data_IF_219409709591
#
_entry.id   IF_219409709591
#
_cell.length_a   1.000
_cell.length_b   1.000
_cell.length_c   1.000
_cell.angle_alpha   90.00
_cell.angle_beta   90.00
_cell.angle_gamma   90.00
#
_symmetry.space_group_name_H-M   'P 1'
#
loop_
_entity.id
_entity.type
_entity.pdbx_description
1 polymer ?
#
# COMPACT_ATOMS: atom_id res chain seq x y z
N UNK A 1 16.35 -8.61 -17.74
CA UNK A 1 15.19 -9.77 -17.18
C UNK A 1 14.51 -9.23 -16.57
N UNK A 2 13.45 -8.37 -16.50
CA UNK A 2 12.43 -8.45 -17.71
C UNK A 2 11.40 -9.40 -18.01
N UNK A 3 10.27 -8.65 -17.01
CA UNK A 3 9.49 -9.77 -16.30
C UNK A 3 8.52 -10.33 -17.49
N UNK A 4 8.17 -11.67 -17.61
CA UNK A 4 7.61 -12.51 -17.68
C UNK A 4 6.36 -12.05 -16.36
N UNK A 5 5.19 -11.01 -16.95
CA UNK A 5 4.12 -10.96 -15.68
C UNK A 5 4.11 -12.09 -15.52
N UNK A 6 4.46 -11.32 -13.88
CA UNK A 6 3.93 -13.07 -13.13
C UNK A 6 2.14 -13.33 -12.84
N UNK A 7 1.61 -14.27 -13.44
CA UNK A 7 0.15 -14.38 -13.29
C UNK A 7 -0.41 -13.35 -12.24
N UNK A 8 -0.20 -13.58 -10.98
CA UNK A 8 -0.55 -13.15 -9.82
C UNK A 8 -0.05 -11.62 -9.28
N UNK A 9 0.31 -10.80 -10.70
CA UNK A 9 1.00 -9.01 -10.23
C UNK A 9 -0.17 -8.53 -9.83
N UNK A 10 -1.53 -8.93 -10.01
CA UNK A 10 -2.38 -7.94 -8.85
C UNK A 10 -2.16 -8.07 -7.72
N UNK A 11 -2.47 -9.22 -7.09
CA UNK A 11 -2.46 -9.75 -6.08
C UNK A 11 -0.49 -9.40 -4.60
N UNK A 12 0.16 -9.71 -5.55
CA UNK A 12 1.19 -9.43 -5.56
C UNK A 12 1.74 -8.25 -5.03
N UNK A 13 1.09 -7.34 -6.12
CA UNK A 13 0.81 -5.75 -6.06
C UNK A 13 0.53 -5.45 -5.17
N UNK A 14 -0.93 -5.79 -4.80
CA UNK A 14 -1.99 -5.61 -3.67
C UNK A 14 -1.32 -5.50 -2.39
N UNK A 15 -0.44 -7.03 -2.02
CA UNK A 15 0.29 -7.30 -0.53
C UNK A 15 1.78 -6.21 -0.33
N UNK A 16 2.14 -5.76 -1.71
CA UNK A 16 3.14 -4.93 -2.24
C UNK A 16 2.90 -3.93 -1.78
N UNK A 17 1.94 -3.17 -1.97
CA UNK A 17 1.53 -2.10 -1.81
C UNK A 17 1.07 -1.78 -0.72
N UNK A 18 0.46 -2.89 0.48
CA UNK A 18 -0.22 -2.68 1.64
C UNK A 18 1.07 -3.03 2.78
N UNK A 19 2.32 -3.63 2.33
CA UNK A 19 3.49 -3.87 2.98
C UNK A 19 4.01 -2.41 3.06
N UNK A 20 4.24 -1.39 2.25
CA UNK A 20 4.98 0.09 1.78
C UNK A 20 4.12 0.82 2.59
N UNK A 21 2.68 0.96 2.85
CA UNK A 21 2.23 1.72 3.69
C UNK A 21 2.73 1.42 4.88
N UNK A 22 2.66 0.23 5.44
CA UNK A 22 3.51 0.26 6.89
C UNK A 22 4.70 0.89 7.24
N UNK A 23 5.50 0.80 5.62
CA UNK A 23 6.91 1.36 6.08
C UNK A 23 6.57 2.94 5.86
N UNK A 24 5.50 3.47 5.40
CA UNK A 24 5.48 5.19 4.91
C UNK A 24 4.69 5.21 6.13
N UNK A 25 3.63 4.65 7.18
CA UNK A 25 3.27 5.23 8.67
C UNK A 25 4.82 5.21 9.37
N UNK A 26 5.35 4.29 9.07
CA UNK A 26 6.55 4.25 10.36
C UNK A 26 7.60 5.20 10.34
N UNK A 27 7.93 5.42 8.96
CA UNK A 27 8.37 6.49 8.05
C UNK A 27 7.95 8.36 8.91
N UNK A 28 6.78 8.35 8.65
CA UNK A 28 6.15 9.41 8.84
C UNK A 28 6.00 9.56 10.65
N UNK A 29 5.99 8.20 11.41
CA UNK A 29 6.02 9.12 12.77
C UNK A 29 7.60 9.40 13.52
N UNK A 30 8.64 8.31 12.57
CA UNK A 30 10.07 9.21 12.62
C UNK A 30 10.16 10.37 12.09
N UNK A 31 9.80 11.18 10.96
CA UNK A 31 9.71 12.00 10.47
C UNK A 31 9.01 13.33 11.75
N UNK A 32 7.68 12.72 11.87
CA UNK A 32 6.95 13.87 12.75
C UNK A 32 8.06 13.84 14.00
N UNK A 33 8.40 12.83 14.44
CA UNK A 33 9.38 13.47 16.15
C UNK A 33 10.81 13.95 15.57
N UNK A 34 11.19 13.93 14.61
CA UNK A 34 12.38 14.47 13.89
C UNK A 34 12.15 16.23 13.69
N UNK A 35 11.09 16.06 13.76
CA UNK A 35 10.86 17.94 13.04
C UNK A 35 10.17 18.47 14.42
N UNK A 36 9.67 17.76 15.45
CA UNK A 36 9.33 17.84 16.78
C UNK A 36 10.83 18.55 17.38
N UNK A 37 11.76 17.62 17.26
CA UNK A 37 13.22 17.77 17.98
C UNK A 37 14.06 18.86 17.25
N UNK A 38 13.65 19.14 15.79
CA UNK A 38 14.41 20.33 15.06
C UNK A 38 13.33 21.30 15.46
N UNK A 39 12.36 21.77 15.87
CA UNK A 39 11.68 23.22 15.99
C UNK A 39 11.09 23.52 15.16
N UNK A 40 10.03 22.29 14.45
CA UNK A 40 9.65 22.55 12.92
C UNK A 40 8.38 22.55 13.22
N UNK A 41 7.70 23.11 13.66
CA UNK A 41 5.75 22.55 13.74
C UNK A 41 5.35 22.60 12.37
N UNK A 42 5.79 23.31 11.53
CA UNK A 42 4.61 23.39 10.33
C UNK A 42 4.90 22.13 9.76
N UNK A 43 6.22 21.24 9.47
CA UNK A 43 6.78 20.16 9.11
C UNK A 43 6.24 19.27 9.73
N UNK A 44 5.98 18.86 11.05
CA UNK A 44 5.22 18.22 12.04
C UNK A 44 3.82 18.07 11.80
N UNK A 45 3.09 19.20 11.73
CA UNK A 45 1.51 19.08 10.98
C UNK A 45 1.57 18.12 9.45
N UNK A 46 2.18 18.86 8.48
CA UNK A 46 2.49 17.99 7.50
C UNK A 46 2.14 16.56 7.53
N UNK A 47 3.32 16.02 8.38
CA UNK A 47 4.10 14.69 8.43
C UNK A 47 2.60 14.18 9.17
N UNK A 48 1.72 14.74 9.77
CA UNK A 48 0.73 14.46 10.09
C UNK A 48 -0.54 14.00 9.61
N UNK A 49 -0.42 14.86 8.90
CA UNK A 49 -1.54 15.27 7.98
C UNK A 49 -1.61 13.79 6.75
N UNK A 50 -0.07 13.80 6.58
CA UNK A 50 0.25 12.31 5.42
C UNK A 50 0.13 11.39 5.99
N UNK A 51 0.48 11.48 7.51
CA UNK A 51 0.36 10.03 7.73
C UNK A 51 -1.05 9.42 8.31
N UNK A 52 -2.29 10.24 8.23
CA UNK A 52 -3.32 10.05 7.92
C UNK A 52 -3.71 9.23 6.72
N UNK A 53 -3.28 10.06 6.00
CA UNK A 53 -3.64 9.38 4.34
C UNK A 53 -2.94 8.20 4.46
N UNK A 54 -1.66 7.56 4.85
CA UNK A 54 -1.32 6.31 4.45
C UNK A 54 -1.70 5.58 5.46
N UNK A 55 -2.40 5.59 6.91
CA UNK A 55 -3.10 5.04 7.56
C UNK A 55 -4.79 4.55 6.81
N UNK A 56 -4.94 5.38 6.34
CA UNK A 56 -6.20 5.16 5.51
C UNK A 56 -6.07 4.30 4.54
N UNK A 57 -5.28 4.37 3.54
CA UNK A 57 -5.12 3.75 2.43
C UNK A 57 -4.36 2.30 3.21
N UNK A 58 -3.91 1.77 4.21
CA UNK A 58 -3.34 0.73 4.38
C UNK A 58 -4.78 -0.04 4.98
N UNK A 59 -5.85 0.64 5.72
CA UNK A 59 -7.06 0.28 6.14
C UNK A 59 -7.65 0.02 4.80
N UNK A 60 -8.00 0.44 3.84
CA UNK A 60 -8.35 0.14 2.41
C UNK A 60 -7.83 -0.75 1.73
N UNK A 61 -6.68 -0.64 1.30
CA UNK A 61 -6.09 -2.05 0.92
C UNK A 61 -6.46 -3.28 1.88
N UNK A 62 -6.33 -3.43 3.55
CA UNK A 62 -6.73 -4.58 4.26
C UNK A 62 -7.59 -5.29 4.09
N UNK A 63 -9.15 -3.96 3.66
CA UNK A 63 -10.28 -4.48 3.40
C UNK A 63 -10.18 -4.97 1.86
N UNK A 64 -9.52 -4.68 1.21
CA UNK A 64 -10.23 -4.83 -0.13
C UNK A 64 -9.25 -6.05 -1.04
N UNK A 65 -7.98 -6.79 -0.26
CA UNK A 65 -7.51 -7.35 -0.47
C UNK A 65 -7.72 -9.12 -1.23
N UNK A 66 -8.37 -9.30 0.18
CA UNK A 66 -9.40 -10.73 0.32
C UNK A 66 -9.90 -11.04 -1.23
N UNK A 67 -11.02 -9.51 -1.63
CA UNK A 67 -11.87 -9.73 -2.64
C UNK A 67 -10.80 -9.57 -3.93
N UNK A 68 -9.94 -8.70 -3.69
CA UNK A 68 -9.23 -9.30 -5.12
C UNK A 68 -8.39 -10.43 -4.94
N UNK A 69 -7.92 -10.91 -3.84
CA UNK A 69 -7.49 -12.42 -4.51
C UNK A 69 -8.38 -13.22 -4.47
N UNK A 70 -9.57 -13.38 -3.90
CA UNK A 70 -10.88 -13.96 -4.73
C UNK A 70 -11.27 -13.90 -6.28
N UNK A 71 -11.37 -12.41 -6.49
CA UNK A 71 -11.39 -12.10 -7.86
C UNK A 71 -10.21 -12.59 -9.00
N UNK A 72 -9.42 -12.86 -8.80
CA UNK A 72 -7.85 -13.59 -9.14
C UNK A 72 -8.45 -14.46 -9.44
N UNK A 73 -8.62 -15.75 -8.19
CA UNK A 73 -8.72 -16.87 -8.14
C UNK A 73 -10.30 -17.22 -9.24
N UNK A 74 -11.22 -16.78 -9.15
CA UNK A 74 -12.13 -17.01 -10.26
C UNK A 74 -11.92 -16.65 -11.71
N UNK A 75 -11.26 -15.74 -11.80
CA UNK A 75 -10.74 -15.49 -13.15
C UNK A 75 -9.61 -16.45 -13.83
N UNK A 76 -8.78 -16.95 -12.85
CA UNK A 76 -8.09 -18.32 -13.16
C UNK A 76 -8.52 -19.25 -13.84
N UNK A 77 -9.43 -20.08 -12.73
CA UNK A 77 -10.30 -21.29 -13.06
C UNK A 77 -10.91 -20.84 -13.73
N UNK A 78 -11.79 -20.35 -14.43
CA UNK A 78 -12.71 -19.75 -15.66
C UNK A 78 -11.35 -19.81 -16.76
N UNK A 79 -10.76 -19.71 -16.65
CA UNK A 79 -9.62 -19.38 -18.34
C UNK A 79 -10.18 -18.10 -18.66
N UNK A 80 -10.81 -17.21 -17.85
CA UNK A 80 -11.60 -15.66 -18.52
C UNK A 80 -10.18 -14.69 -18.51
N UNK A 81 -9.23 -15.28 -18.94
CA UNK A 81 -7.86 -14.40 -18.82
C UNK A 81 -8.14 -12.91 -19.41
N UNK A 82 -8.00 -11.96 -18.70
CA UNK A 82 -7.90 -11.01 -19.19
C UNK A 82 -6.96 -11.13 -20.15
N UNK A 83 -7.44 -10.49 -21.33
CA UNK A 83 -6.02 -10.75 -22.56
C UNK A 83 -5.03 -9.01 -22.69
N UNK A 84 -3.80 -8.90 -22.37
CA UNK A 84 -3.23 -8.09 -22.74
C UNK A 84 -3.50 -7.20 -23.45
#
# INVERSE_FOLDING_TARGET
MGGMMAEDEVVKGGIASYAFEHFEIASYKALIKTAEMASKPEIAQICKEILQEEIAMADWLSQHLDDTTHEFLVRDDEDLRAKT
#
